data_IF_385852849046
#
_entry.id   IF_385852849046
#
_cell.length_a   1.000
_cell.length_b   1.000
_cell.length_c   1.000
_cell.angle_alpha   90.00
_cell.angle_beta   90.00
_cell.angle_gamma   90.00
#
_symmetry.space_group_name_H-M   'P 1'
#
loop_
_entity.id
_entity.type
_entity.pdbx_description
1 polymer ?
#
# COMPACT_ATOMS: atom_id res chain seq x y z
N UNK A 1 13.95 -4.09 -1.06
CA UNK A 1 14.78 -4.48 0.46
C UNK A 1 13.96 -4.19 1.45
N UNK A 2 13.02 -5.76 2.13
CA UNK A 2 12.14 -5.55 3.32
C UNK A 2 12.60 -6.19 4.80
N UNK A 3 12.52 -5.76 5.95
CA UNK A 3 13.23 -6.24 6.93
C UNK A 3 12.14 -5.90 8.04
N UNK A 4 11.31 -6.97 8.20
CA UNK A 4 10.93 -6.83 9.67
C UNK A 4 10.26 -8.15 10.75
N UNK A 5 11.07 -8.41 11.88
CA UNK A 5 10.77 -8.75 12.94
C UNK A 5 11.44 -8.24 14.04
N UNK A 6 10.40 -7.47 14.83
CA UNK A 6 9.39 -7.88 16.13
C UNK A 6 8.87 -7.75 17.06
N UNK A 7 7.66 -7.01 17.07
CA UNK A 7 6.79 -6.20 17.89
C UNK A 7 5.39 -6.13 16.59
N UNK A 8 4.44 -7.27 17.50
CA UNK A 8 2.79 -6.59 16.69
C UNK A 8 2.85 -5.44 15.55
N UNK A 9 3.61 -6.03 14.49
CA UNK A 9 4.18 -4.54 13.55
C UNK A 9 3.17 -4.63 12.41
N UNK A 10 2.54 -3.38 12.54
CA UNK A 10 1.93 -2.44 11.88
C UNK A 10 2.28 -2.76 10.35
N UNK A 11 2.07 -3.30 9.43
CA UNK A 11 2.43 -3.84 7.90
C UNK A 11 1.94 -3.16 7.41
N UNK A 12 2.74 -2.12 6.46
CA UNK A 12 3.03 -1.19 5.24
C UNK A 12 2.98 -2.13 4.03
N UNK A 13 1.49 -1.60 3.22
CA UNK A 13 2.22 -2.11 1.76
C UNK A 13 1.86 -0.98 1.07
N UNK A 14 3.21 -1.18 0.51
CA UNK A 14 3.51 -0.07 -0.88
C UNK A 14 3.05 -0.36 -2.10
N UNK A 15 2.04 0.47 -2.20
CA UNK A 15 1.59 0.26 -4.37
C UNK A 15 1.62 1.44 -4.83
N UNK A 16 2.44 1.23 -6.13
CA UNK A 16 2.58 2.18 -7.29
C UNK A 16 1.38 2.21 -7.84
N UNK A 17 0.83 3.34 -8.59
CA UNK A 17 -0.31 3.59 -8.97
C UNK A 17 -0.36 5.10 -9.97
N UNK A 18 -1.02 4.96 -10.90
CA UNK A 18 -1.15 6.18 -11.98
C UNK A 18 -2.63 6.61 -11.44
N UNK A 19 -2.30 7.69 -11.28
CA UNK A 19 -3.22 8.51 -10.93
C UNK A 19 -3.35 10.06 -11.44
N UNK A 20 -4.59 10.79 -11.80
CA UNK A 20 -4.35 12.69 -11.90
C UNK A 20 -3.80 13.67 -11.02
N UNK A 21 -3.95 13.02 -9.44
CA UNK A 21 -3.92 13.70 -8.53
C UNK A 21 -3.26 12.60 -6.91
N UNK A 22 -2.73 12.99 -5.83
CA UNK A 22 -2.27 12.25 -4.48
C UNK A 22 -3.89 11.74 -4.38
N UNK A 23 -4.61 13.03 -3.96
CA UNK A 23 -6.00 12.40 -3.40
C UNK A 23 -6.75 10.97 -4.12
N UNK A 24 -6.79 11.08 -5.50
CA UNK A 24 -7.25 9.96 -6.16
C UNK A 24 -6.18 8.93 -6.17
N UNK A 25 -4.72 8.96 -6.22
CA UNK A 25 -4.20 7.46 -5.74
C UNK A 25 -4.44 7.41 -4.23
N UNK A 26 -4.33 7.55 -3.12
CA UNK A 26 -4.69 7.31 -2.23
C UNK A 26 -6.35 6.78 -1.89
N UNK A 27 -7.29 7.06 -2.58
CA UNK A 27 -8.39 6.65 -2.86
C UNK A 27 -8.78 5.24 -3.66
N UNK A 28 -7.88 5.34 -4.47
CA UNK A 28 -7.92 3.93 -5.41
C UNK A 28 -6.73 3.02 -4.60
N UNK A 29 -5.86 3.40 -3.69
CA UNK A 29 -5.22 2.32 -3.62
C UNK A 29 -5.97 1.66 -2.28
N UNK A 30 -6.09 2.71 -1.39
CA UNK A 30 -7.14 2.72 -0.09
C UNK A 30 -8.36 1.53 -0.75
N UNK A 31 -8.98 1.67 -1.57
CA UNK A 31 -10.03 0.67 -1.95
C UNK A 31 -9.46 -0.43 -2.52
N UNK A 32 -7.96 -0.61 -2.98
CA UNK A 32 -7.70 -2.06 -3.54
C UNK A 32 -6.87 -2.60 -2.55
N UNK A 33 -6.28 -2.02 -1.48
CA UNK A 33 -5.76 -2.76 -0.70
C UNK A 33 -6.93 -3.17 0.75
N UNK A 34 -7.78 -2.81 0.88
CA UNK A 34 -9.08 -3.10 1.58
C UNK A 34 -9.93 -4.51 1.00
N UNK A 35 -10.01 -4.44 0.00
CA UNK A 35 -10.92 -5.54 -1.09
C UNK A 35 -9.81 -6.41 -1.15
N UNK A 36 -8.46 -5.97 -0.91
CA UNK A 36 -7.54 -7.78 -0.89
C UNK A 36 -7.34 -8.09 0.74
N UNK A 37 -7.46 -7.48 1.42
CA UNK A 37 -7.55 -7.79 3.29
C UNK A 37 -9.08 -8.69 3.55
N UNK A 38 -10.45 -7.73 2.61
CA UNK A 38 -11.07 -8.55 2.93
C UNK A 38 -11.46 -9.55 2.08
N UNK A 39 -10.74 -9.74 0.90
CA UNK A 39 -11.14 -11.59 0.47
C UNK A 39 -10.10 -12.36 0.85
N UNK A 40 -9.26 -11.85 1.50
CA UNK A 40 -7.85 -13.28 2.03
C UNK A 40 -8.23 -13.34 3.41
N UNK A 41 -8.55 -15.20 3.71
CA UNK A 41 -9.09 -15.81 4.88
C UNK A 41 -7.43 -15.94 5.96
N UNK A 42 -6.38 -15.39 5.52
CA UNK A 42 -5.64 -15.69 6.00
C UNK A 42 -5.40 -14.34 6.59
N UNK A 43 -5.95 -13.12 6.20
CA UNK A 43 -5.74 -11.85 6.44
C UNK A 43 -6.79 -11.13 7.59
N UNK A 44 -8.26 -11.78 7.79
CA UNK A 44 -9.05 -11.92 8.94
C UNK A 44 -8.48 -11.52 9.89
N UNK A 45 -9.44 -10.44 10.73
CA UNK A 45 -8.93 -9.92 11.66
C UNK A 45 -8.11 -8.97 11.53
N UNK A 46 -6.99 -8.34 10.47
CA UNK A 46 -6.45 -7.29 9.92
C UNK A 46 -7.82 -6.02 9.51
N UNK A 47 -7.27 -4.98 9.55
CA UNK A 47 -7.37 -3.71 8.68
C UNK A 47 -6.80 -2.80 8.02
N UNK A 48 -7.13 -1.80 7.16
CA UNK A 48 -6.09 -0.73 6.69
C UNK A 48 -6.68 0.51 7.92
N UNK A 49 -5.52 0.83 8.48
CA UNK A 49 -5.65 1.97 9.21
C UNK A 49 -5.30 3.52 8.91
N UNK A 50 -4.67 3.41 7.69
CA UNK A 50 -4.03 4.61 7.57
C UNK A 50 -3.58 4.40 5.95
N UNK A 51 -3.88 5.23 5.04
CA UNK A 51 -3.20 5.26 3.86
C UNK A 51 -2.89 6.80 3.41
N UNK A 52 -1.33 6.97 2.45
CA UNK A 52 -1.24 8.04 2.50
C UNK A 52 -0.81 7.87 1.19
N UNK A 53 -0.16 8.91 0.30
CA UNK A 53 0.55 8.86 -0.99
C UNK A 53 1.27 10.10 -1.19
N UNK A 54 2.47 9.87 -1.75
CA UNK A 54 4.06 10.39 -2.05
C UNK A 54 4.17 10.56 -3.40
N UNK A 55 4.51 12.04 -4.12
CA UNK A 55 5.20 11.36 -5.05
C UNK A 55 6.54 11.07 -5.07
N UNK A 56 6.59 9.59 -5.85
CA UNK A 56 7.77 9.20 -5.96
C UNK A 56 9.03 9.96 -7.61
N UNK A 57 9.76 10.62 -7.30
CA UNK A 57 10.85 10.68 -7.77
C UNK A 57 11.33 10.01 -8.80
N UNK A 58 11.54 10.09 -10.03
CA UNK A 58 11.84 8.86 -11.16
C UNK A 58 13.13 8.86 -11.07
N UNK A 59 13.71 7.87 -11.98
CA UNK A 59 12.87 6.38 -12.76
C UNK A 59 13.08 5.69 -11.15
N UNK A 60 12.33 5.18 -10.62
CA UNK A 60 12.29 4.20 -9.03
C UNK A 60 11.90 2.57 -10.49
N UNK A 61 11.64 2.46 -11.56
CA UNK A 61 11.87 2.27 -12.47
C UNK A 61 13.33 2.21 -13.15
N UNK A 62 14.63 1.16 -12.71
CA UNK A 62 15.50 0.89 -13.55
C UNK A 62 15.68 -0.06 -14.31
N UNK A 63 15.24 0.17 -15.49
CA UNK A 63 15.30 -0.65 -16.89
C UNK A 63 16.55 -0.07 -17.45
N UNK A 64 17.54 -0.49 -17.92
CA UNK A 64 18.24 -0.06 -18.99
C UNK A 64 18.29 -1.70 -19.79
#
# INVERSE_FOLDING_TARGET
MSVHRTVSAEVTVGVFTLAPSLLEAERRTGALVRRAVEGEPELAGFAVLSVGAALVPGPWWGFE
#
